data_IF_252474130174
#
_entry.id   IF_252474130174
#
_cell.length_a   1.000
_cell.length_b   1.000
_cell.length_c   1.000
_cell.angle_alpha   90.00
_cell.angle_beta   90.00
_cell.angle_gamma   90.00
#
_symmetry.space_group_name_H-M   'P 1'
#
loop_
_entity.id
_entity.type
_entity.pdbx_description
1 polymer ?
#
# COMPACT_ATOMS: atom_id res chain seq x y z
N UNK A 1 9.91 2.80 -4.48
CA UNK A 1 10.59 3.23 -3.44
C UNK A 1 10.24 2.29 -2.13
N UNK A 2 10.83 1.43 -1.34
CA UNK A 2 10.33 1.03 -0.03
C UNK A 2 11.16 1.22 1.44
N UNK A 3 10.39 1.71 2.79
CA UNK A 3 11.09 2.39 3.54
C UNK A 3 10.01 1.86 4.53
N UNK A 4 9.99 2.13 5.67
CA UNK A 4 9.26 1.97 6.87
C UNK A 4 8.45 3.08 7.82
N UNK A 5 7.33 2.71 8.09
CA UNK A 5 6.91 3.97 8.85
C UNK A 5 7.34 3.61 10.22
N UNK A 6 6.68 4.31 11.26
CA UNK A 6 6.69 4.26 12.58
C UNK A 6 6.23 2.93 13.50
N UNK A 7 6.18 2.33 14.19
CA UNK A 7 5.65 1.82 15.15
C UNK A 7 3.93 2.08 15.60
N UNK A 8 4.09 3.62 16.00
CA UNK A 8 2.97 4.16 16.42
C UNK A 8 2.24 4.20 15.54
N UNK A 9 2.58 4.67 14.30
CA UNK A 9 1.56 4.62 13.19
C UNK A 9 0.85 3.06 12.86
N UNK A 10 1.39 2.08 13.05
CA UNK A 10 0.73 0.42 12.99
C UNK A 10 -0.39 0.61 13.76
N UNK A 11 0.33 1.28 15.33
CA UNK A 11 -0.49 0.99 16.13
C UNK A 11 -1.80 1.33 16.56
N UNK A 12 -1.82 2.56 15.93
CA UNK A 12 -2.90 3.79 15.97
C UNK A 12 -3.60 2.89 14.55
N UNK A 13 -3.47 2.29 13.34
CA UNK A 13 -4.25 1.64 11.96
C UNK A 13 -4.61 0.81 12.76
N UNK A 14 -4.02 -0.29 13.65
CA UNK A 14 -4.71 -1.49 13.59
C UNK A 14 -5.73 -1.33 14.73
N UNK A 15 -5.35 -0.42 15.75
CA UNK A 15 -6.63 -0.22 16.94
C UNK A 15 -8.00 0.16 16.55
N UNK A 16 -7.46 0.89 15.42
CA UNK A 16 -8.47 1.86 14.81
C UNK A 16 -9.69 0.77 13.99
N UNK A 17 -8.62 -0.14 12.95
CA UNK A 17 -9.39 -1.20 12.32
C UNK A 17 -9.82 -1.96 12.97
N UNK A 18 -9.59 -2.56 13.88
CA UNK A 18 -9.78 -3.75 15.27
C UNK A 18 -11.59 -3.14 15.47
N UNK A 19 -11.72 -2.14 16.08
CA UNK A 19 -12.54 -1.40 16.32
C UNK A 19 -13.74 -1.33 15.17
N UNK A 20 -13.49 -1.42 14.04
CA UNK A 20 -14.42 -0.81 13.12
C UNK A 20 -14.83 -2.84 12.17
N UNK A 21 -13.64 -3.35 12.14
CA UNK A 21 -13.83 -4.82 12.11
C UNK A 21 -14.78 -5.56 12.74
N UNK A 22 -14.40 -5.57 14.38
CA UNK A 22 -15.04 -6.16 15.21
C UNK A 22 -17.05 -5.76 15.42
N UNK A 23 -17.15 -4.54 14.49
CA UNK A 23 -18.38 -4.17 14.50
C UNK A 23 -19.29 -4.05 13.21
N UNK A 24 -20.01 -4.95 13.11
CA UNK A 24 -21.12 -5.08 12.02
C UNK A 24 -21.01 -3.90 12.04
N UNK A 25 -22.09 -3.41 12.43
CA UNK A 25 -22.62 -1.94 11.57
C UNK A 25 -21.57 -0.85 11.39
N UNK A 26 -20.29 -0.88 12.07
CA UNK A 26 -19.40 -0.19 11.78
C UNK A 26 -18.75 -0.46 10.33
N UNK A 27 -18.62 -1.69 10.28
CA UNK A 27 -18.20 -2.51 9.05
C UNK A 27 -18.74 -2.65 7.80
N UNK A 28 -19.67 -2.01 7.99
CA UNK A 28 -20.91 -1.75 6.83
C UNK A 28 -20.47 -0.34 6.73
N UNK A 29 -20.86 0.32 7.59
CA UNK A 29 -20.69 1.86 7.31
C UNK A 29 -19.37 2.29 6.33
N UNK A 30 -18.38 1.49 7.04
CA UNK A 30 -16.92 1.72 6.52
C UNK A 30 -16.56 1.23 5.13
N UNK A 31 -17.37 0.64 4.89
CA UNK A 31 -17.04 -0.40 3.74
C UNK A 31 -16.44 -0.23 2.37
N UNK A 32 -15.56 -0.43 2.15
CA UNK A 32 -14.89 0.37 0.62
C UNK A 32 -15.10 -1.28 -0.49
N UNK A 33 -15.00 -2.33 -0.02
CA UNK A 33 -15.28 -3.67 -1.03
C UNK A 33 -15.61 -3.34 -2.42
N UNK A 34 -16.53 -2.08 -2.32
CA UNK A 34 -17.17 -2.12 -3.80
C UNK A 34 -16.12 -1.14 -4.58
N UNK A 35 -15.19 -0.59 -3.81
CA UNK A 35 -14.39 0.01 -4.97
C UNK A 35 -13.16 -0.65 -5.57
N UNK A 36 -13.05 -1.90 -5.07
CA UNK A 36 -12.05 -2.29 -5.33
C UNK A 36 -11.82 -3.99 -6.25
N UNK A 37 -11.37 -4.84 -6.60
CA UNK A 37 -10.96 -5.84 -7.07
C UNK A 37 -10.58 -6.63 -6.49
N UNK A 38 -10.90 -8.42 -6.48
CA UNK A 38 -10.50 -9.48 -5.74
C UNK A 38 -11.20 -10.48 -4.89
N UNK A 39 -10.80 -11.36 -4.72
CA UNK A 39 -11.63 -12.11 -3.32
C UNK A 39 -10.96 -12.07 -2.08
N UNK A 40 -11.50 -10.86 -1.57
CA UNK A 40 -10.83 -10.15 -0.23
C UNK A 40 -12.49 -10.05 0.42
N UNK A 41 -12.45 -10.81 1.70
CA UNK A 41 -13.17 -10.59 2.87
C UNK A 41 -13.68 -9.55 3.44
N UNK A 42 -12.84 -8.69 3.69
CA UNK A 42 -13.41 -6.98 4.68
C UNK A 42 -12.05 -6.18 3.64
N UNK A 43 -12.68 -5.23 3.19
CA UNK A 43 -12.17 -3.66 3.22
C UNK A 43 -12.74 -2.36 3.66
N UNK A 44 -12.29 -1.83 4.46
CA UNK A 44 -12.79 -0.43 4.93
C UNK A 44 -11.98 0.42 5.10
N UNK A 45 -12.61 1.60 5.05
CA UNK A 45 -12.21 3.01 5.61
C UNK A 45 -12.00 2.95 7.14
N UNK A 46 -10.93 3.44 7.61
CA UNK A 46 -10.88 3.59 9.12
C UNK A 46 -11.06 5.39 9.61
N UNK A 47 -11.75 5.57 10.03
CA UNK A 47 -12.42 6.88 10.83
C UNK A 47 -11.51 7.15 12.17
N UNK A 48 -10.04 8.02 11.38
CA UNK A 48 -9.39 8.45 13.05
C UNK A 48 -9.78 9.77 13.26
N UNK A 49 -10.18 9.47 14.52
CA UNK A 49 -11.17 10.79 14.89
C UNK A 49 -10.07 11.75 15.88
N UNK A 50 -8.99 10.94 16.75
CA UNK A 50 -8.37 12.08 17.56
C UNK A 50 -7.36 12.38 16.53
N UNK A 51 -7.60 13.36 16.71
CA UNK A 51 -6.37 15.23 15.85
C UNK A 51 -5.14 14.66 15.60
N UNK A 52 -4.61 14.32 16.83
CA UNK A 52 -2.76 14.46 16.89
C UNK A 52 -2.83 13.07 16.07
N UNK A 53 -3.41 11.46 16.52
CA UNK A 53 -3.41 10.47 15.83
C UNK A 53 -3.31 10.80 13.96
N UNK A 54 -4.37 11.15 14.10
CA UNK A 54 -4.78 11.67 12.43
C UNK A 54 -3.28 12.39 11.54
N UNK A 55 -3.01 13.17 12.34
CA UNK A 55 -2.13 13.87 11.97
C UNK A 55 -0.81 13.84 11.76
N UNK A 56 -0.49 12.82 12.89
CA UNK A 56 0.72 11.77 12.55
C UNK A 56 0.20 10.62 11.24
N UNK A 57 -0.65 10.48 11.36
CA UNK A 57 -0.64 9.34 9.97
C UNK A 57 -0.68 10.15 8.80
N UNK A 58 -1.49 11.32 8.40
CA UNK A 58 -1.17 12.16 7.60
C UNK A 58 -0.18 12.68 7.04
N UNK A 59 0.79 13.09 8.05
CA UNK A 59 2.07 14.10 7.95
C UNK A 59 3.12 12.69 7.56
N UNK A 60 2.60 10.79 8.20
CA UNK A 60 3.03 9.94 7.76
C UNK A 60 3.44 9.53 6.31
N UNK A 61 2.22 10.03 5.49
CA UNK A 61 1.98 9.27 4.26
C UNK A 61 2.17 10.43 3.59
N UNK A 62 1.90 11.98 3.94
CA UNK A 62 2.51 12.63 2.87
C UNK A 62 3.75 12.63 2.65
N UNK A 63 4.39 12.70 3.62
CA UNK A 63 6.27 12.73 4.13
C UNK A 63 6.80 11.58 3.22
N UNK A 64 6.05 10.33 3.18
CA UNK A 64 6.42 9.05 1.97
C UNK A 64 6.21 9.67 0.67
N UNK A 65 5.25 10.86 0.61
CA UNK A 65 4.84 11.22 -1.44
C UNK A 65 6.19 12.03 -1.64
N UNK A 66 6.62 12.76 -0.56
CA UNK A 66 7.26 13.55 -0.53
C UNK A 66 8.95 13.44 -1.23
N UNK A 67 9.14 12.24 -0.47
CA UNK A 67 10.49 11.62 -0.33
C UNK A 67 10.44 10.79 -1.69
N UNK A 68 9.47 9.81 -1.99
CA UNK A 68 9.60 9.20 -3.30
C UNK A 68 9.79 10.18 -4.53
N UNK A 69 8.90 11.43 -4.52
CA UNK A 69 8.85 12.50 -5.55
C UNK A 69 10.57 12.53 -5.31
N UNK A 70 10.99 12.69 -4.38
CA UNK A 70 12.34 13.28 -4.51
C UNK A 70 13.42 12.23 -5.33
N UNK A 71 13.33 11.22 -4.84
CA UNK A 71 13.84 9.69 -5.68
C UNK A 71 13.40 10.03 -7.18
N UNK A 72 12.54 10.30 -7.72
CA UNK A 72 11.97 10.55 -9.14
C UNK A 72 12.92 11.77 -9.46
N UNK A 73 13.01 12.49 -8.76
CA UNK A 73 14.06 13.39 -9.15
C UNK A 73 15.57 13.22 -9.51
N UNK A 74 15.78 12.51 -8.44
CA UNK A 74 17.18 12.11 -8.44
C UNK A 74 17.02 11.45 -9.56
N UNK A 75 16.39 10.64 -9.89
CA UNK A 75 16.53 9.77 -11.10
C UNK A 75 15.86 10.37 -12.39
N UNK A 76 15.51 11.25 -11.76
CA UNK A 76 15.02 12.22 -13.68
C UNK A 76 14.44 11.55 -14.07
N UNK A 77 13.44 10.85 -13.24
CA UNK A 77 11.92 9.95 -13.29
C UNK A 77 10.48 11.01 -13.14
N UNK A 78 10.50 12.29 -12.45
CA UNK A 78 9.35 12.61 -12.42
C UNK A 78 8.92 13.68 -13.13
N UNK A 79 8.85 12.95 -14.58
CA UNK A 79 7.82 13.91 -15.60
C UNK A 79 6.68 14.96 -15.07
N UNK A 80 6.16 14.23 -14.43
CA UNK A 80 4.89 14.44 -13.63
C UNK A 80 5.07 15.93 -13.41
N UNK A 81 6.21 16.14 -12.46
CA UNK A 81 6.18 16.84 -11.35
C UNK A 81 6.84 18.26 -12.06
N UNK A 82 7.62 17.95 -12.63
CA UNK A 82 8.17 19.03 -13.71
C UNK A 82 7.31 19.50 -14.49
N UNK A 83 6.41 19.11 -15.30
CA UNK A 83 5.36 19.73 -16.08
C UNK A 83 4.79 20.59 -15.20
N UNK A 84 4.44 20.28 -13.58
CA UNK A 84 3.39 21.49 -12.99
C UNK A 84 4.16 22.67 -12.20
N UNK A 85 5.39 22.15 -11.66
CA UNK A 85 6.13 22.63 -11.20
C UNK A 85 7.90 22.84 -11.14
N UNK A 86 8.45 22.64 -12.37
CA UNK A 86 9.61 22.95 -12.81
C UNK A 86 10.48 22.47 -11.90
N UNK A 87 11.76 23.38 -11.64
CA UNK A 87 12.63 22.15 -10.86
C UNK A 87 12.14 22.64 -9.07
N UNK A 88 11.20 22.99 -9.14
CA UNK A 88 10.46 23.09 -7.35
C UNK A 88 10.81 22.16 -6.03
N UNK A 89 11.25 22.34 -5.31
CA UNK A 89 11.62 21.10 -4.35
C UNK A 89 9.93 20.84 -3.84
N UNK A 90 10.13 20.08 -3.61
CA UNK A 90 8.49 19.03 -3.09
C UNK A 90 8.26 19.39 -2.08
N UNK A 91 6.95 19.63 -1.17
CA UNK A 91 6.96 19.34 0.18
C UNK A 91 5.55 18.62 0.19
N UNK A 92 5.33 19.21 1.43
CA UNK A 92 4.11 17.91 1.89
C UNK A 92 3.00 18.67 1.70
N UNK A 93 2.85 20.41 1.29
CA UNK A 93 1.43 21.24 0.76
C UNK A 93 1.59 20.86 -0.50
N UNK A 94 2.52 20.27 -1.01
CA UNK A 94 2.00 19.96 -2.78
C UNK A 94 1.54 18.05 -2.98
N UNK A 95 0.78 17.69 -1.31
CA UNK A 95 0.31 16.36 -1.73
C UNK A 95 -1.18 16.33 -1.04
N UNK A 96 -1.50 16.16 -1.61
CA UNK A 96 -2.79 15.77 -1.38
C UNK A 96 -3.77 14.45 -1.80
N UNK A 97 -3.53 14.30 -0.42
CA UNK A 97 -4.54 12.72 -0.04
C UNK A 97 -5.73 12.59 -0.59
N UNK A 98 -5.92 11.31 -1.53
CA UNK A 98 -7.42 11.23 -1.56
C UNK A 98 -7.81 9.69 -1.21
N UNK A 99 -7.74 8.69 -1.15
CA UNK A 99 -8.21 7.88 -0.35
C UNK A 99 -7.19 6.85 0.86
N UNK A 100 -7.73 6.55 1.78
CA UNK A 100 -6.65 5.34 2.39
C UNK A 100 -7.89 4.46 3.08
N UNK A 101 -7.28 2.95 2.97
CA UNK A 101 -8.02 2.03 3.34
C UNK A 101 -7.56 0.77 4.08
N UNK A 102 -7.89 -0.04 4.82
CA UNK A 102 -7.68 -1.18 5.48
C UNK A 102 -8.21 -2.82 4.31
N UNK A 103 -7.29 -2.99 4.49
CA UNK A 103 -7.73 -4.69 3.64
C UNK A 103 -7.21 -5.79 4.46
N UNK A 104 -8.30 -6.35 4.75
CA UNK A 104 -7.90 -7.38 6.01
C UNK A 104 -8.27 -9.22 4.95
N UNK A 105 -7.03 -9.94 4.75
CA UNK A 105 -7.29 -10.61 4.09
C UNK A 105 -6.56 -11.85 4.48
N UNK A 106 -7.81 -13.35 4.27
CA UNK A 106 -7.51 -14.36 4.80
C UNK A 106 -6.59 -15.49 4.03
N UNK A 107 -6.87 -16.25 4.61
CA UNK A 107 -6.11 -17.69 3.59
C UNK A 107 -6.96 -18.13 2.31
N UNK A 108 -6.23 -18.01 1.16
CA UNK A 108 -7.02 -18.49 -0.16
C UNK A 108 -7.44 -16.96 -0.97
N UNK A 109 -7.23 -16.00 -0.15
CA UNK A 109 -8.14 -14.42 -0.63
C UNK A 109 -6.64 -13.89 -1.36
N UNK A 110 -7.12 -13.09 -2.71
CA UNK A 110 -6.20 -12.37 -3.19
C UNK A 110 -6.63 -11.12 -3.91
N UNK A 111 -5.52 -10.50 -4.13
CA UNK A 111 -6.41 -9.34 -5.34
C UNK A 111 -5.40 -9.31 -6.28
N UNK A 112 -6.30 -9.55 -7.94
CA UNK A 112 -5.88 -9.89 -8.98
C UNK A 112 -5.02 -8.45 -9.79
N UNK A 113 -4.67 -8.77 -10.92
CA UNK A 113 -3.95 -7.28 -11.44
C UNK A 113 -4.57 -6.11 -11.18
N UNK A 114 -4.32 -5.29 -11.08
CA UNK A 114 -4.99 -3.54 -10.64
C UNK A 114 -3.91 -2.49 -11.04
N UNK A 115 -4.35 -1.43 -11.35
CA UNK A 115 -4.10 -0.51 -10.95
C UNK A 115 -4.86 0.91 -10.65
N UNK A 116 -4.17 1.91 -9.98
CA UNK A 116 -5.17 2.73 -8.94
C UNK A 116 -5.44 3.99 -9.80
N UNK A 117 -6.07 5.20 -9.35
CA UNK A 117 -6.30 6.73 -9.74
C UNK A 117 -5.35 7.47 -8.72
N UNK A 118 -4.80 8.87 -9.20
CA UNK A 118 -4.12 9.14 -8.64
C UNK A 118 -2.79 9.40 -9.20
N UNK A 119 -1.78 10.33 -8.55
CA UNK A 119 -0.46 10.16 -9.14
C UNK A 119 0.17 9.02 -7.91
N UNK A 120 0.40 9.09 -6.79
CA UNK A 120 0.72 8.08 -6.30
C UNK A 120 -0.04 7.15 -5.36
N UNK A 121 0.27 5.73 -5.26
CA UNK A 121 0.12 4.70 -4.51
C UNK A 121 0.90 4.38 -3.83
N UNK A 122 0.53 3.94 -2.33
CA UNK A 122 1.49 3.07 -1.30
C UNK A 122 0.34 1.52 -0.46
N UNK A 123 1.63 0.82 -0.08
CA UNK A 123 0.84 -0.10 0.71
C UNK A 123 1.56 -0.54 1.70
N UNK A 124 1.04 -0.71 2.61
CA UNK A 124 1.35 -0.61 4.55
C UNK A 124 1.32 -1.66 5.32
N UNK A 125 2.07 -2.75 5.32
CA UNK A 125 1.73 -3.60 6.05
C UNK A 125 1.57 -3.43 7.41
N UNK A 126 0.85 -4.05 8.46
CA UNK A 126 0.33 -3.91 9.51
C UNK A 126 -0.10 -4.88 10.29
N UNK A 127 -0.13 -5.79 9.77
CA UNK A 127 -0.43 -7.82 10.61
C UNK A 127 0.04 -8.62 9.38
N UNK A 128 1.14 -9.75 10.25
CA UNK A 128 0.70 -11.10 9.41
C UNK A 128 0.09 -12.25 9.73
N UNK A 129 -0.05 -13.27 9.60
CA UNK A 129 -0.28 -14.46 9.88
C UNK A 129 0.70 -15.21 10.43
N UNK A 130 0.83 -15.51 11.79
CA UNK A 130 2.23 -15.80 12.59
C UNK A 130 3.25 -17.06 11.63
N UNK A 131 2.68 -17.64 10.38
CA UNK A 131 3.44 -18.95 10.25
C UNK A 131 3.45 -18.05 8.55
N UNK A 132 3.20 -16.94 8.10
CA UNK A 132 3.44 -16.26 6.66
C UNK A 132 5.24 -17.13 6.69
N UNK A 133 5.93 -16.18 7.03
CA UNK A 133 7.58 -16.46 6.95
C UNK A 133 8.22 -17.97 6.56
N UNK A 134 7.61 -18.56 7.54
CA UNK A 134 7.67 -19.93 7.10
C UNK A 134 7.04 -20.60 5.83
N UNK A 135 5.97 -20.63 5.62
CA UNK A 135 5.23 -20.43 4.61
C UNK A 135 5.83 -20.36 3.14
N UNK A 136 6.33 -18.91 3.44
CA UNK A 136 6.75 -18.06 2.43
C UNK A 136 8.56 -18.87 2.01
N UNK A 137 9.23 -19.16 2.96
CA UNK A 137 10.79 -20.26 3.24
C UNK A 137 10.37 -21.66 2.51
N UNK A 138 9.33 -22.44 2.86
CA UNK A 138 8.98 -23.86 2.64
C UNK A 138 8.46 -23.98 1.30
N UNK A 139 8.45 -22.84 0.27
CA UNK A 139 7.36 -22.92 -0.64
C UNK A 139 8.34 -23.15 -2.20
N UNK A 140 9.92 -23.76 -1.74
CA UNK A 140 10.65 -23.76 -2.11
C UNK A 140 10.52 -25.13 -3.04
N UNK A 141 9.93 -26.40 -2.80
CA UNK A 141 10.15 -27.55 -3.13
C UNK A 141 8.89 -27.91 -4.95
N UNK A 142 8.83 -26.85 -5.35
CA UNK A 142 7.88 -27.07 -6.43
C UNK A 142 7.78 -25.55 -7.03
N UNK A 143 7.86 -24.51 -7.01
CA UNK A 143 7.74 -23.49 -7.71
C UNK A 143 8.47 -22.22 -7.23
N UNK A 144 8.16 -21.01 -7.56
CA UNK A 144 9.30 -19.63 -7.15
C UNK A 144 7.67 -19.45 -6.24
N UNK A 145 8.45 -18.72 -4.76
CA UNK A 145 7.81 -18.72 -3.51
C UNK A 145 7.12 -17.70 -3.92
N UNK A 146 5.61 -17.18 -3.76
CA UNK A 146 5.02 -16.17 -3.70
C UNK A 146 3.41 -16.02 -2.91
N UNK A 147 3.48 -16.76 -1.97
CA UNK A 147 2.69 -16.59 -1.00
C UNK A 147 2.16 -15.25 -0.28
N UNK A 148 1.34 -14.84 -0.59
CA UNK A 148 1.15 -13.39 0.19
C UNK A 148 2.27 -12.31 -0.22
N UNK A 149 3.27 -12.28 -1.18
CA UNK A 149 3.91 -11.43 -1.91
C UNK A 149 2.77 -10.57 -2.41
N UNK A 150 3.64 -9.32 -3.11
CA UNK A 150 2.74 -8.31 -4.04
C UNK A 150 3.82 -8.51 -4.92
N UNK A 151 3.19 -8.26 -6.45
CA UNK A 151 3.99 -8.37 -7.65
C UNK A 151 3.59 -7.08 -8.25
N UNK A 152 4.37 -6.63 -8.76
CA UNK A 152 4.59 -5.40 -9.73
C UNK A 152 4.82 -5.41 -11.14
N UNK A 153 4.03 -5.01 -12.30
CA UNK A 153 4.71 -5.54 -13.68
C UNK A 153 4.81 -4.41 -13.91
N UNK A 154 5.80 -4.17 -14.70
CA UNK A 154 6.50 -3.07 -15.62
C UNK A 154 6.98 -3.25 -17.18
N UNK A 155 6.56 -3.04 -18.18
CA UNK A 155 7.22 -2.63 -19.37
C UNK A 155 6.83 -4.85 -19.85
N UNK A 156 7.71 -4.85 -20.70
CA UNK A 156 7.94 -6.52 -21.28
C UNK A 156 9.02 -7.24 -21.05
N UNK A 157 9.11 -8.82 -20.96
CA UNK A 157 10.07 -9.41 -20.76
C UNK A 157 10.77 -9.32 -21.80
N UNK A 158 11.86 -8.92 -22.29
CA UNK A 158 13.28 -8.98 -22.85
C UNK A 158 14.58 -9.74 -22.23
N UNK A 159 15.29 -10.18 -23.39
CA UNK A 159 16.57 -10.68 -22.53
C UNK A 159 17.15 -9.73 -22.27
N UNK A 160 17.76 -10.33 -20.69
CA UNK A 160 18.41 -9.15 -20.14
C UNK A 160 17.89 -8.91 -19.12
N UNK A 161 16.67 -8.55 -19.31
CA UNK A 161 15.30 -7.81 -18.31
C UNK A 161 14.49 -8.12 -17.73
N UNK A 162 14.00 -8.44 -16.45
CA UNK A 162 13.00 -8.36 -15.68
C UNK A 162 11.76 -7.76 -16.36
N UNK A 163 10.52 -7.78 -15.97
CA UNK A 163 9.16 -6.91 -16.12
C UNK A 163 8.68 -7.05 -15.20
N UNK A 164 8.99 -8.12 -14.04
CA UNK A 164 8.72 -7.75 -12.77
C UNK A 164 9.35 -7.68 -11.66
N UNK A 165 8.62 -6.71 -10.52
CA UNK A 165 9.74 -7.03 -8.97
C UNK A 165 8.41 -7.70 -7.84
N UNK A 166 8.83 -8.47 -7.20
CA UNK A 166 7.80 -8.88 -5.99
C UNK A 166 8.74 -8.64 -4.75
N UNK A 167 7.55 -8.11 -3.51
CA UNK A 167 7.98 -7.89 -2.55
C UNK A 167 7.85 -8.95 -1.45
N UNK A 168 8.45 -9.22 -0.47
CA UNK A 168 7.87 -9.80 0.72
C UNK A 168 7.29 -8.79 1.67
N UNK A 169 6.49 -8.73 2.45
CA UNK A 169 5.46 -8.27 3.58
C UNK A 169 5.97 -8.81 4.39
N UNK A 170 6.64 -7.73 5.22
CA UNK A 170 6.67 -7.25 6.89
C UNK A 170 6.62 -6.04 7.29
N UNK A 171 5.92 -6.11 8.43
CA UNK A 171 4.81 -5.21 9.46
C UNK A 171 5.74 -3.74 9.32
N UNK A 172 5.15 -3.03 8.81
CA UNK A 172 5.71 -1.62 9.24
C UNK A 172 6.27 -1.19 7.85
N UNK A 173 6.63 -2.49 7.06
CA UNK A 173 7.07 -1.90 5.17
C UNK A 173 6.27 -1.27 4.66
N UNK A 174 6.67 -0.01 4.17
CA UNK A 174 5.30 0.80 3.02
C UNK A 174 6.40 0.59 1.99
N UNK A 175 5.78 0.15 1.11
CA UNK A 175 6.34 0.15 -0.40
C UNK A 175 5.64 1.31 -1.32
N UNK A 176 5.87 2.70 -2.02
CA UNK A 176 5.36 3.55 -2.66
C UNK A 176 5.36 3.39 -4.26
N UNK A 177 4.66 3.47 -4.97
CA UNK A 177 4.63 3.44 -6.64
C UNK A 177 3.83 4.38 -7.34
N UNK A 178 3.81 4.91 -8.45
CA UNK A 178 3.36 5.11 -8.77
C UNK A 178 1.81 4.62 -9.37
N UNK A 179 0.73 5.25 -9.15
CA UNK A 179 -0.69 4.97 -9.08
C UNK A 179 -1.19 3.74 -10.51
N UNK A 180 -0.33 4.30 -11.57
CA UNK A 180 -0.85 3.22 -12.56
C UNK A 180 0.24 2.40 -12.92
N UNK A 181 0.71 1.91 -11.92
CA UNK A 181 1.75 0.51 -12.15
C UNK A 181 0.75 -0.56 -11.53
N UNK A 182 0.96 -1.82 -12.42
CA UNK A 182 0.18 -2.76 -12.44
C UNK A 182 0.67 -3.51 -11.39
N UNK A 183 -0.22 -4.00 -10.23
CA UNK A 183 0.08 -4.70 -9.27
C UNK A 183 -0.87 -5.80 -8.63
N UNK A 184 -0.53 -6.85 -8.45
CA UNK A 184 -0.79 -8.25 -7.94
C UNK A 184 -0.74 -8.65 -6.01
N UNK A 185 -1.46 -9.06 -6.06
CA UNK A 185 -1.55 -9.72 -4.35
C UNK A 185 -1.64 -10.92 -4.46
N UNK A 186 -0.52 -12.13 -4.04
CA UNK A 186 -0.73 -13.58 -4.43
C UNK A 186 -1.48 -14.08 -3.08
N UNK A 187 -2.33 -15.13 -3.52
CA UNK A 187 -3.05 -15.83 -1.65
C UNK A 187 -2.14 -16.11 -0.72
N UNK A 188 -2.19 -16.49 0.62
CA UNK A 188 -1.48 -17.45 0.69
C UNK A 188 -1.91 -18.17 1.85
N UNK A 189 -1.80 -19.34 2.18
CA UNK A 189 -2.71 -20.51 2.95
C UNK A 189 -2.57 -20.73 4.67
N UNK A 190 -1.51 -19.91 4.90
CA UNK A 190 -1.15 -19.68 6.41
C UNK A 190 -2.64 -19.11 7.14
N UNK A 191 -2.84 -19.68 8.66
CA UNK A 191 -4.18 -19.53 9.34
C UNK A 191 -4.05 -18.03 10.10
N UNK A 192 -5.02 -17.01 9.36
CA UNK A 192 -4.39 -16.03 10.31
C UNK A 192 -4.63 -14.60 9.40
N UNK A 193 -4.50 -13.54 9.87
CA UNK A 193 -4.86 -11.88 9.22
C UNK A 193 -3.80 -11.90 8.41
N UNK A 194 -3.52 -11.33 7.17
CA UNK A 194 -2.79 -10.15 6.78
C UNK A 194 -3.45 -9.15 6.24
N UNK A 195 -3.01 -8.02 7.22
CA UNK A 195 -3.60 -6.74 6.73
C UNK A 195 -2.88 -5.87 6.53
N UNK A 196 -2.41 -5.16 5.35
CA UNK A 196 -2.69 -4.04 5.11
C UNK A 196 -3.17 -2.44 4.89
N UNK A 197 -3.01 -1.34 4.89
CA UNK A 197 -3.42 0.02 4.93
C UNK A 197 -3.04 0.48 3.13
N UNK A 198 -3.88 0.95 2.74
CA UNK A 198 -3.76 1.04 0.87
C UNK A 198 -3.73 2.93 1.24
N UNK A 199 -2.95 3.74 0.75
CA UNK A 199 -3.44 4.84 -0.11
C UNK A 199 -3.21 5.49 -1.16
N UNK A 200 -3.90 6.30 -1.60
CA UNK A 200 -3.72 7.16 -2.86
C UNK A 200 -3.50 8.59 -2.62
N UNK A 201 -2.85 9.62 -3.90
CA UNK A 201 -2.69 10.61 -3.48
C UNK A 201 -2.39 11.76 -4.58
N UNK A 202 -2.60 12.55 -4.46
CA UNK A 202 -2.28 13.83 -6.01
C UNK A 202 -1.07 14.59 -5.30
N UNK A 203 -0.11 15.10 -6.62
CA UNK A 203 0.84 16.07 -6.41
C UNK A 203 -0.27 17.15 -7.30
N UNK A 204 0.21 18.21 -6.53
CA UNK A 204 -0.07 19.43 -7.40
C UNK A 204 0.72 20.65 -6.38
N UNK A 205 0.62 21.98 -7.33
CA UNK A 205 1.06 23.45 -6.83
C UNK A 205 -0.06 24.02 -6.41
N UNK A 206 -0.38 24.65 -5.06
CA UNK A 206 -1.31 25.90 -4.94
C UNK A 206 -0.56 26.84 -5.39
N UNK A 207 -1.95 27.69 -6.03
CA UNK A 207 -1.75 28.36 -6.75
C UNK A 207 -1.97 29.81 -5.51
#
# INVERSE_FOLDING_TARGET
MESTVPDKFVNIVNDTADKVLNSETASMEWDWSHKLVGKVSKEVQIPVRDKTNRELLFSTMKGACVDYLKECIKSNTAYGWKKIAGDAVPTMDNIRMAHSWVVSQYAGEYNPWHHHSGDFSAVIYLKLPPKMNEEIENEWKDHYPASGLIEFMFGENQGFRSDNLKFKPEVGKLLMFPSWLKHFVYPFTSEGERRSMSFNAHMYVPQ
#
